data_IF_176207922912
#
_entry.id   IF_176207922912
#
_cell.length_a   1.000
_cell.length_b   1.000
_cell.length_c   1.000
_cell.angle_alpha   90.00
_cell.angle_beta   90.00
_cell.angle_gamma   90.00
#
_symmetry.space_group_name_H-M   'P 1'
#
loop_
_entity.id
_entity.type
_entity.pdbx_description
1 polymer ?
#
# COMPACT_ATOMS: atom_id res chain seq x y z
N UNK A 1 -27.57 4.80 9.89
CA UNK A 1 -26.92 3.93 10.05
C UNK A 1 -27.01 2.67 9.42
N UNK A 2 -27.64 2.30 8.29
CA UNK A 2 -27.67 1.56 7.08
C UNK A 2 -26.58 1.18 6.31
N UNK A 3 -26.06 2.14 5.68
CA UNK A 3 -25.20 2.63 5.10
C UNK A 3 -23.63 1.83 5.57
N UNK A 4 -23.25 2.13 6.96
CA UNK A 4 -22.08 1.74 7.80
C UNK A 4 -22.59 0.36 8.46
N UNK A 5 -23.34 -1.05 8.63
CA UNK A 5 -23.70 -1.82 8.49
C UNK A 5 -23.77 -2.36 7.36
N UNK A 6 -24.45 -2.36 6.21
CA UNK A 6 -24.25 -2.75 5.18
C UNK A 6 -22.40 -2.64 4.15
N UNK A 7 -21.56 -1.92 4.55
CA UNK A 7 -20.36 -2.00 4.10
C UNK A 7 -19.69 -2.48 5.21
N UNK A 8 -20.09 -3.36 6.88
CA UNK A 8 -19.81 -3.95 7.70
C UNK A 8 -19.47 -5.04 6.71
N UNK A 9 -20.88 -5.47 6.58
CA UNK A 9 -21.32 -6.62 6.25
C UNK A 9 -20.57 -7.63 4.86
N UNK A 10 -20.03 -6.10 3.95
CA UNK A 10 -19.64 -6.69 2.90
C UNK A 10 -18.36 -6.96 3.65
N UNK A 11 -17.62 -6.06 4.08
CA UNK A 11 -16.52 -6.15 4.54
C UNK A 11 -16.08 -8.03 5.43
N UNK A 12 -17.25 -8.20 6.28
CA UNK A 12 -16.89 -9.53 6.45
C UNK A 12 -17.06 -10.64 5.88
N UNK A 13 -17.67 -10.23 4.52
CA UNK A 13 -17.96 -11.25 3.55
C UNK A 13 -16.56 -11.86 3.01
N UNK A 14 -16.45 -10.84 2.58
CA UNK A 14 -14.82 -10.59 1.69
C UNK A 14 -13.70 -11.35 2.82
N UNK A 15 -13.54 -10.88 4.06
CA UNK A 15 -12.88 -11.49 4.75
C UNK A 15 -12.97 -13.00 4.98
N UNK A 16 -13.99 -13.10 5.11
CA UNK A 16 -14.01 -14.92 5.06
C UNK A 16 -13.78 -15.70 3.74
N UNK A 17 -13.99 -15.17 2.68
CA UNK A 17 -13.54 -16.01 1.50
C UNK A 17 -11.67 -16.07 1.34
N UNK A 18 -11.04 -17.14 0.46
CA UNK A 18 -9.49 -17.08 0.64
C UNK A 18 -8.89 -16.30 -0.11
N UNK A 19 -7.74 -16.39 0.27
CA UNK A 19 -7.28 -14.83 -0.46
C UNK A 19 -6.72 -15.53 -1.86
N UNK A 20 -6.99 -13.94 -2.39
CA UNK A 20 -6.57 -13.91 -4.17
C UNK A 20 -5.34 -14.22 -4.08
N UNK A 21 -5.22 -15.30 -4.91
CA UNK A 21 -3.54 -15.25 -4.97
C UNK A 21 -2.98 -15.18 -6.29
N UNK A 22 -1.70 -14.97 -7.11
CA UNK A 22 -0.83 -14.50 -7.66
C UNK A 22 -1.89 -14.14 -9.29
N UNK A 23 -1.84 -15.77 -9.20
CA UNK A 23 -2.64 -16.33 -10.74
C UNK A 23 -4.22 -15.71 -10.90
N UNK A 24 -5.08 -15.57 -10.12
CA UNK A 24 -6.63 -15.06 -9.76
C UNK A 24 -6.64 -13.78 -9.69
N UNK A 25 -5.28 -12.83 -9.63
CA UNK A 25 -5.70 -11.30 -9.90
C UNK A 25 -5.85 -10.58 -10.99
N UNK A 26 -7.12 -10.55 -11.52
CA UNK A 26 -7.12 -9.76 -12.59
C UNK A 26 -7.10 -8.49 -12.79
N UNK A 27 -6.33 -7.54 -11.50
CA UNK A 27 -6.65 -6.49 -11.37
C UNK A 27 -7.54 -5.29 -10.76
N UNK A 28 -9.22 -6.25 -11.13
CA UNK A 28 -10.32 -5.76 -10.89
C UNK A 28 -10.63 -4.90 -9.05
N UNK A 29 -10.85 -3.51 -9.06
CA UNK A 29 -10.68 -3.28 -7.67
C UNK A 29 -12.47 -3.42 -7.03
N UNK A 30 -13.63 -3.15 -8.17
CA UNK A 30 -14.84 -3.00 -7.73
C UNK A 30 -15.10 -4.17 -6.65
N UNK A 31 -15.29 -5.15 -7.07
CA UNK A 31 -15.69 -6.25 -6.04
C UNK A 31 -14.33 -7.03 -5.21
N UNK A 32 -13.34 -6.47 -5.32
CA UNK A 32 -12.06 -7.07 -4.39
C UNK A 32 -11.71 -6.36 -3.62
N UNK A 33 -12.21 -4.86 -3.63
CA UNK A 33 -12.09 -4.35 -2.10
C UNK A 33 -12.00 -4.56 -0.87
N UNK A 34 -11.31 -4.52 -0.21
CA UNK A 34 -10.98 -5.31 1.38
C UNK A 34 -10.95 -6.85 1.10
N UNK A 35 -11.08 -7.34 -0.24
CA UNK A 35 -10.52 -9.30 0.23
C UNK A 35 -8.96 -9.18 0.22
N UNK A 36 -8.77 -10.11 1.14
CA UNK A 36 -7.58 -10.54 1.28
C UNK A 36 -6.55 -11.12 -0.01
N UNK A 37 -5.33 -10.49 -0.26
CA UNK A 37 -4.56 -10.86 -0.96
C UNK A 37 -3.18 -11.65 -0.89
N UNK A 38 -2.56 -12.47 -1.33
CA UNK A 38 -1.13 -13.04 -1.49
C UNK A 38 -0.48 -13.32 -2.38
N UNK A 39 0.49 -12.33 -2.52
CA UNK A 39 1.31 -11.49 -3.74
C UNK A 39 3.13 -12.08 -3.78
N UNK A 40 3.19 -13.43 -4.83
CA UNK A 40 4.60 -13.31 -4.47
C UNK A 40 5.67 -12.42 -5.64
N UNK A 41 6.76 -11.95 -5.17
CA UNK A 41 7.31 -10.75 -5.98
C UNK A 41 8.72 -10.12 -5.36
N UNK A 42 9.12 -8.82 -5.69
CA UNK A 42 9.77 -8.19 -5.22
C UNK A 42 9.56 -6.74 -5.20
N UNK A 43 10.12 -6.10 -3.63
CA UNK A 43 10.19 -4.62 -3.78
C UNK A 43 11.15 -4.19 -4.95
N UNK A 44 10.76 -2.73 -5.32
CA UNK A 44 11.63 -1.93 -6.17
C UNK A 44 12.32 -1.24 -5.32
N UNK A 45 13.66 -1.44 -5.43
CA UNK A 45 14.73 -0.32 -4.16
C UNK A 45 14.39 0.67 -4.70
N UNK A 46 14.37 2.11 -3.47
CA UNK A 46 14.59 3.30 -3.86
C UNK A 46 13.05 4.02 -4.43
N UNK A 47 12.02 3.00 -4.51
CA UNK A 47 10.48 3.22 -4.77
C UNK A 47 9.98 2.89 -3.86
N UNK A 48 10.15 4.59 -2.96
CA UNK A 48 9.19 4.15 -1.18
C UNK A 48 9.22 5.82 -1.16
N UNK A 49 7.87 5.98 -0.68
CA UNK A 49 7.04 7.04 -1.04
C UNK A 49 6.64 7.12 1.26
N UNK A 50 7.17 8.29 1.33
CA UNK A 50 6.20 9.04 3.10
C UNK A 50 4.93 10.00 2.80
N UNK A 51 3.82 8.60 3.24
CA UNK A 51 2.67 8.79 3.58
C UNK A 51 2.73 9.99 4.91
N UNK A 52 2.37 11.01 5.08
CA UNK A 52 2.80 11.86 6.25
C UNK A 52 1.58 12.09 6.82
N UNK A 53 1.48 12.78 7.88
CA UNK A 53 0.29 12.92 8.79
C UNK A 53 -0.72 11.54 8.52
N UNK A 54 -0.03 10.28 9.30
CA UNK A 54 -0.95 9.67 9.62
C UNK A 54 -1.08 9.11 10.99
N UNK A 55 -2.19 9.58 11.44
CA UNK A 55 -2.88 8.71 12.88
C UNK A 55 -2.96 7.53 12.96
N UNK A 56 -2.40 7.33 13.92
CA UNK A 56 -2.49 5.51 14.60
C UNK A 56 -2.32 5.79 15.95
N UNK A 57 -3.63 4.78 16.70
CA UNK A 57 -3.60 4.75 18.27
C UNK A 57 -2.97 6.75 18.85
N UNK A 58 -4.26 7.88 18.19
CA UNK A 58 -3.45 8.86 18.62
C UNK A 58 -2.09 9.68 18.46
N UNK A 59 -1.10 8.85 18.08
CA UNK A 59 0.29 9.16 17.21
C UNK A 59 0.20 9.44 16.07
N UNK A 60 0.53 10.77 15.74
CA UNK A 60 1.22 11.35 14.52
C UNK A 60 2.08 10.47 14.26
N UNK A 61 2.28 9.86 12.84
CA UNK A 61 2.94 9.32 12.30
C UNK A 61 3.06 9.27 10.58
N UNK A 62 4.25 8.09 9.92
CA UNK A 62 4.22 8.21 8.52
C UNK A 62 3.60 6.40 8.02
N UNK A 63 2.89 6.27 6.81
CA UNK A 63 3.13 5.02 6.70
C UNK A 63 3.82 5.07 5.48
N UNK A 64 4.46 4.13 5.24
CA UNK A 64 5.31 3.75 4.03
C UNK A 64 5.03 3.32 3.07
N UNK A 65 4.49 3.98 1.59
CA UNK A 65 4.26 3.50 0.33
C UNK A 65 5.55 2.86 -0.03
N UNK A 66 5.14 1.29 -0.87
CA UNK A 66 6.91 1.01 -1.22
C UNK A 66 5.92 0.40 -3.03
N UNK A 67 7.25 0.23 -3.53
CA UNK A 67 7.08 -0.29 -5.34
C UNK A 67 7.09 -1.74 -5.30
N UNK A 68 6.06 -2.66 -5.40
CA UNK A 68 5.89 -4.60 -5.30
C UNK A 68 5.95 -4.46 -6.80
N UNK A 69 6.41 -5.52 -7.33
CA UNK A 69 6.52 -6.14 -8.79
C UNK A 69 6.29 -7.56 -7.93
N UNK A 70 4.51 -8.24 -9.01
CA UNK A 70 4.47 -9.68 -8.64
C UNK A 70 4.87 -10.63 -9.74
N UNK A 71 5.10 -11.63 -9.42
CA UNK A 71 6.19 -12.37 -10.52
C UNK A 71 5.07 -12.72 -11.24
N UNK A 72 3.69 -12.92 -11.47
CA UNK A 72 2.50 -13.38 -12.27
C UNK A 72 1.89 -12.28 -12.74
N UNK A 73 2.00 -10.72 -12.28
CA UNK A 73 1.39 -10.01 -12.80
C UNK A 73 2.17 -8.62 -13.59
N UNK A 74 1.56 -8.30 -14.84
CA UNK A 74 2.08 -7.30 -15.13
C UNK A 74 2.17 -5.82 -15.36
N UNK A 75 2.12 -5.82 -13.65
CA UNK A 75 1.94 -4.63 -12.74
C UNK A 75 2.81 -4.30 -11.65
N UNK A 76 2.85 -2.96 -11.59
CA UNK A 76 3.49 -3.06 -10.32
C UNK A 76 2.67 -2.05 -9.43
N UNK A 77 2.25 -2.54 -8.04
CA UNK A 77 1.80 -2.29 -6.86
C UNK A 77 2.54 -1.18 -5.90
N UNK A 78 1.33 -0.65 -5.26
CA UNK A 78 2.08 0.15 -4.34
C UNK A 78 1.43 -0.42 -3.53
N UNK A 79 1.77 -0.79 -2.17
CA UNK A 79 1.83 -1.59 -1.35
C UNK A 79 2.20 -0.65 0.13
N UNK A 80 1.15 -0.16 1.10
CA UNK A 80 1.31 0.55 2.41
C UNK A 80 1.80 -0.73 3.44
N UNK A 81 2.75 -0.42 3.50
CA UNK A 81 3.94 -1.22 5.06
C UNK A 81 3.40 -1.07 6.11
N UNK A 82 2.76 -0.17 6.54
CA UNK A 82 2.14 0.22 7.52
C UNK A 82 2.49 1.27 8.31
N UNK A 83 2.15 1.31 9.33
CA UNK A 83 2.32 2.65 10.28
C UNK A 83 3.89 3.15 10.99
N UNK A 84 4.57 4.19 11.25
CA UNK A 84 5.49 4.23 11.71
C UNK A 84 5.87 6.01 12.58
N UNK A 85 6.21 5.94 13.97
CA UNK A 85 6.20 6.80 14.36
C UNK A 85 7.11 8.20 14.08
N UNK A 86 6.63 9.13 13.69
CA UNK A 86 7.08 10.24 13.43
C UNK A 86 8.43 10.45 14.10
N UNK A 87 9.84 10.11 13.79
CA UNK A 87 11.45 10.03 14.73
C UNK A 87 12.27 9.96 13.70
N UNK A 88 13.42 11.05 14.23
CA UNK A 88 14.58 10.57 13.07
C UNK A 88 14.86 9.63 12.26
N UNK A 89 14.44 8.34 13.15
CA UNK A 89 14.78 6.82 12.70
C UNK A 89 13.65 6.66 11.61
N UNK A 90 12.94 7.40 11.04
CA UNK A 90 12.04 7.27 9.71
C UNK A 90 12.49 6.56 8.69
N UNK A 91 14.07 7.55 8.51
CA UNK A 91 14.77 7.15 7.37
C UNK A 91 15.22 5.58 7.21
N UNK A 92 15.21 5.00 8.78
CA UNK A 92 15.60 3.39 8.85
C UNK A 92 14.52 2.81 8.72
N UNK A 93 13.57 2.93 8.72
CA UNK A 93 11.96 2.30 8.34
C UNK A 93 12.02 2.01 7.02
N UNK A 94 12.13 3.17 6.27
CA UNK A 94 12.01 3.12 4.87
C UNK A 94 12.89 1.87 4.49
N UNK A 95 14.18 1.71 4.94
CA UNK A 95 15.19 1.10 4.37
C UNK A 95 14.73 -0.63 5.20
N UNK A 96 14.26 -0.93 6.27
CA UNK A 96 13.73 -2.14 6.50
C UNK A 96 13.04 -2.70 6.11
N UNK A 97 12.60 -4.03 6.06
CA UNK A 97 13.56 -5.38 6.19
C UNK A 97 13.88 -5.66 4.18
N UNK A 98 13.52 -4.32 2.88
CA UNK A 98 13.12 -4.98 1.74
C UNK A 98 14.65 -4.52 1.57
N UNK A 99 15.93 -3.76 1.85
CA UNK A 99 16.90 -3.43 1.29
C UNK A 99 17.81 -4.37 0.52
N UNK A 100 17.80 -5.50 1.26
CA UNK A 100 18.75 -6.40 0.32
C UNK A 100 18.98 -6.94 -0.65
N UNK A 101 19.53 -6.51 -1.68
CA UNK A 101 19.62 -7.28 -2.84
C UNK A 101 19.62 -8.81 -3.69
N UNK A 102 19.48 -9.22 -2.42
CA UNK A 102 19.50 -10.64 -2.64
C UNK A 102 17.61 -11.13 -2.39
N UNK A 103 16.63 -10.52 -1.46
CA UNK A 103 15.74 -11.33 -1.61
C UNK A 103 14.58 -10.65 -2.66
N UNK A 104 14.81 -12.01 -3.95
CA UNK A 104 14.20 -12.03 -4.64
C UNK A 104 13.08 -13.20 -4.20
N UNK A 105 11.40 -13.02 -4.26
CA UNK A 105 10.54 -14.27 -4.09
C UNK A 105 10.01 -13.75 -2.27
N UNK A 106 9.42 -12.12 -2.58
CA UNK A 106 8.89 -12.28 -0.98
C UNK A 106 7.59 -12.44 -0.86
N UNK A 107 7.19 -13.12 -0.01
CA UNK A 107 5.31 -13.27 -0.24
C UNK A 107 4.74 -12.01 0.62
N UNK A 108 4.15 -11.04 -0.16
CA UNK A 108 3.14 -10.46 0.98
C UNK A 108 1.49 -10.37 1.13
N UNK A 109 1.07 -10.70 2.14
CA UNK A 109 0.07 -10.71 2.47
C UNK A 109 -1.11 -9.76 3.46
N UNK A 110 -2.01 -9.38 2.49
CA UNK A 110 -2.59 -8.14 3.02
C UNK A 110 -3.92 -7.73 1.86
N UNK A 111 -4.72 -6.82 2.17
CA UNK A 111 -6.12 -6.45 1.88
C UNK A 111 -6.06 -4.91 0.70
N UNK A 112 -6.89 -5.58 -0.28
CA UNK A 112 -6.80 -4.67 -1.40
C UNK A 112 -7.50 -3.46 -0.99
N UNK A 113 -7.11 -2.26 -1.42
CA UNK A 113 -7.62 -0.93 -0.85
C UNK A 113 -8.01 -0.08 -2.37
N UNK A 114 -9.13 0.63 -2.44
CA UNK A 114 -9.37 1.29 -3.71
C UNK A 114 -8.58 2.69 -3.60
N UNK A 115 -8.09 3.72 -4.93
CA UNK A 115 -7.12 4.30 -4.64
C UNK A 115 -8.27 5.64 -4.86
N UNK A 116 -8.40 6.27 -3.46
CA UNK A 116 -9.56 7.34 -3.49
C UNK A 116 -9.16 8.97 -3.72
N UNK A 117 -10.22 9.36 -4.35
CA UNK A 117 -9.64 11.16 -4.92
C UNK A 117 -9.65 11.75 -3.43
N UNK A 118 -8.73 12.93 -4.16
CA UNK A 118 -7.65 13.53 -2.88
C UNK A 118 -9.33 14.86 -2.84
N UNK A 119 -9.72 15.18 -1.49
CA UNK A 119 -10.16 15.52 -0.96
C UNK A 119 -9.42 16.93 -1.29
N UNK A 120 -10.57 18.25 -0.99
CA UNK A 120 -10.46 19.61 -1.05
C UNK A 120 -9.35 19.59 0.20
N UNK A 121 -9.73 19.44 1.48
CA UNK A 121 -9.00 20.35 2.35
C UNK A 121 -7.65 19.52 2.42
N UNK A 122 -7.19 18.44 1.77
CA UNK A 122 -5.93 17.36 2.11
C UNK A 122 -5.13 18.26 1.47
N UNK A 123 -3.78 18.28 1.99
CA UNK A 123 -2.69 19.33 1.10
C UNK A 123 -2.21 18.64 -0.20
N UNK A 124 -1.52 19.19 -0.95
CA UNK A 124 -0.90 18.39 -2.38
C UNK A 124 0.06 17.97 -2.14
N UNK A 125 0.76 17.04 -2.31
CA UNK A 125 1.88 16.05 -2.25
C UNK A 125 3.06 16.92 -2.52
N UNK A 126 3.69 16.73 -2.16
CA UNK A 126 5.75 16.97 -2.52
C UNK A 126 6.64 16.93 -2.78
N UNK A 127 6.44 15.73 -4.04
CA UNK A 127 7.26 15.02 -4.28
C UNK A 127 8.77 15.24 -4.12
N UNK A 128 9.71 16.19 -4.26
CA UNK A 128 10.92 16.63 -4.46
C UNK A 128 11.76 16.65 -2.72
N UNK A 129 10.74 16.90 -1.64
CA UNK A 129 10.83 16.19 -0.28
C UNK A 129 10.28 14.83 0.07
N UNK A 130 9.60 13.96 -1.06
CA UNK A 130 9.31 12.81 -0.72
C UNK A 130 7.96 12.62 0.46
N UNK A 131 6.91 13.81 0.50
CA UNK A 131 6.26 14.28 1.43
C UNK A 131 5.03 14.19 0.44
N UNK A 132 4.08 12.83 1.44
CA UNK A 132 2.80 11.98 0.38
C UNK A 132 2.05 12.56 1.56
N UNK A 133 0.86 13.12 1.20
CA UNK A 133 -0.52 13.83 2.16
C UNK A 133 -1.75 12.44 1.19
N UNK A 134 -1.58 12.34 0.29
CA UNK A 134 -2.09 10.87 -0.19
C UNK A 134 -1.95 10.02 -1.40
N UNK A 135 -2.41 8.92 -0.95
CA UNK A 135 -1.86 8.21 -2.65
C UNK A 135 -2.05 8.97 -3.74
N UNK A 136 -1.39 9.19 -4.60
CA UNK A 136 -1.52 9.49 -5.96
C UNK A 136 -0.41 8.88 -7.08
N UNK A 137 -1.06 7.56 -7.90
CA UNK A 137 -0.26 6.70 -8.41
C UNK A 137 -0.12 7.35 -9.54
N UNK A 138 -0.73 8.32 -10.38
CA UNK A 138 0.07 9.09 -11.40
C UNK A 138 1.34 10.19 -10.70
N UNK A 139 1.46 10.86 -9.90
CA UNK A 139 2.35 11.96 -9.63
C UNK A 139 3.32 10.91 -9.09
N UNK A 140 3.15 9.77 -8.23
CA UNK A 140 4.38 8.63 -7.63
C UNK A 140 4.70 8.14 -8.90
N UNK A 141 4.29 7.19 -10.18
CA UNK A 141 4.63 6.75 -11.30
C UNK A 141 5.97 7.92 -11.63
N UNK A 142 5.52 9.00 -11.55
CA UNK A 142 6.59 9.86 -12.32
C UNK A 142 7.82 10.38 -11.46
N UNK A 143 7.65 10.24 -10.55
CA UNK A 143 8.43 10.37 -9.61
C UNK A 143 9.13 9.20 -9.44
N UNK A 144 9.10 8.09 -9.98
CA UNK A 144 10.01 6.92 -10.13
C UNK A 144 10.60 6.47 -11.42
N UNK A 145 9.85 7.24 -12.27
CA UNK A 145 9.86 6.49 -13.78
C UNK A 145 9.69 5.43 -13.93
N UNK A 146 8.44 4.58 -13.02
CA UNK A 146 7.51 3.65 -13.37
C UNK A 146 6.10 3.65 -13.14
N UNK A 147 5.27 2.86 -14.34
CA UNK A 147 3.96 3.06 -14.24
C UNK A 147 3.24 1.63 -13.13
N UNK A 148 2.71 2.57 -11.87
CA UNK A 148 1.83 1.53 -10.86
C UNK A 148 0.53 1.88 -11.33
N UNK A 149 0.19 0.83 -10.15
CA UNK A 149 -1.71 0.25 -10.69
C UNK A 149 -2.18 1.90 -10.27
N UNK A 150 -3.13 2.17 -10.97
CA UNK A 150 -3.80 3.46 -10.82
C UNK A 150 -4.80 3.29 -9.85
N UNK A 151 -5.54 2.09 -9.80
CA UNK A 151 -6.88 1.13 -9.50
C UNK A 151 -7.00 1.05 -7.80
N UNK A 152 -6.02 0.77 -7.02
CA UNK A 152 -5.94 0.15 -5.81
C UNK A 152 -4.16 -0.19 -5.95
N UNK A 153 -4.44 0.03 -4.53
CA UNK A 153 -2.84 -0.34 -3.34
C UNK A 153 -3.68 -1.54 -2.58
N UNK A 154 -1.93 -1.90 -2.05
CA UNK A 154 -2.17 -3.42 -1.16
C UNK A 154 -1.68 -2.42 0.58
N UNK A 155 -2.56 -3.19 1.38
CA UNK A 155 -2.34 -2.83 2.84
C UNK A 155 -2.04 -4.05 3.56
N UNK A 156 -0.43 -4.23 3.88
CA UNK A 156 -0.14 -5.18 4.44
C UNK A 156 -0.34 -5.19 6.20
N UNK A 157 -0.62 -5.99 7.10
CA UNK A 157 -0.83 -6.09 8.29
C UNK A 157 0.40 -5.27 8.64
N UNK A 158 0.66 -4.32 9.53
CA UNK A 158 1.06 -4.09 10.63
C UNK A 158 2.22 -4.49 11.86
N UNK A 159 2.98 -5.76 11.20
CA UNK A 159 3.74 -6.41 11.95
C UNK A 159 5.14 -6.54 11.10
N UNK A 160 6.14 -5.58 10.51
CA UNK A 160 7.42 -6.03 10.94
C UNK A 160 7.27 -6.75 11.91
N UNK A 161 7.66 -8.19 11.80
CA UNK A 161 8.45 -9.36 13.09
C UNK A 161 9.71 -8.68 13.13
N UNK A 162 9.33 -8.06 13.58
CA UNK A 162 11.16 -7.70 14.76
C UNK A 162 11.58 -9.34 14.59
#
# INVERSE_FOLDING_TARGET
MEYKNKLQRQIDIYFSLPPILNQDFNGGVGLNEYRKISLVGKFIKKANFHLVNQVYKGEVGINIISVFKPHKINKYILVNRGWFPNSEKHMEYSKHPFHNDIIQNITIDGIIRAIKQKKFLVPDNEPDKNLWFHIDPLKMSKEINLLVNQKYYIKINDKPKL
#
